data_IF_474761487637
#
_entry.id   IF_474761487637
#
_cell.length_a   1.000
_cell.length_b   1.000
_cell.length_c   1.000
_cell.angle_alpha   90.00
_cell.angle_beta   90.00
_cell.angle_gamma   90.00
#
_symmetry.space_group_name_H-M   'P 1'
#
loop_
_entity.id
_entity.type
_entity.pdbx_description
1 polymer ?
#
# COMPACT_ATOMS: atom_id res chain seq x y z
N UNK A 1 -9.33 11.40 17.91
CA UNK A 1 -9.01 9.28 17.81
C UNK A 1 -10.19 9.12 16.40
N UNK A 2 -9.70 8.54 15.60
CA UNK A 2 -10.10 8.18 14.67
C UNK A 2 -9.75 5.99 15.42
N UNK A 3 -11.86 5.41 14.89
CA UNK A 3 -11.64 4.00 15.28
C UNK A 3 -12.90 3.62 13.99
N UNK A 4 -12.13 2.09 13.62
CA UNK A 4 -12.98 1.14 12.75
C UNK A 4 -14.33 0.84 13.48
N UNK A 5 -15.24 0.92 12.67
CA UNK A 5 -16.42 -0.18 13.19
C UNK A 5 -17.27 -0.58 11.90
N UNK A 6 -18.35 -1.94 11.93
CA UNK A 6 -18.71 -2.30 11.10
C UNK A 6 -19.98 -2.18 11.91
N UNK A 7 -20.93 -2.09 10.88
CA UNK A 7 -22.59 -2.61 11.02
C UNK A 7 -23.01 -3.75 10.86
N UNK A 8 -23.93 -4.41 11.43
CA UNK A 8 -24.76 -5.76 11.03
C UNK A 8 -25.43 -5.54 9.42
N UNK A 9 -25.57 -3.91 8.80
CA UNK A 9 -26.30 -4.05 7.75
C UNK A 9 -25.06 -3.66 6.68
N UNK A 10 -23.68 -4.59 7.01
CA UNK A 10 -22.57 -3.69 6.12
C UNK A 10 -22.09 -2.39 5.72
N UNK A 11 -22.20 -1.59 6.84
CA UNK A 11 -21.42 -0.29 6.48
C UNK A 11 -20.15 -0.19 7.20
N UNK A 12 -19.34 -0.14 6.54
CA UNK A 12 -17.77 0.09 7.03
C UNK A 12 -17.91 1.86 7.57
N UNK A 13 -17.54 1.79 8.84
CA UNK A 13 -17.53 3.27 9.73
C UNK A 13 -15.84 3.80 10.16
N UNK A 14 -15.83 4.89 9.81
CA UNK A 14 -14.93 5.88 10.80
C UNK A 14 -15.55 6.09 12.21
N UNK A 15 -15.59 5.94 12.97
CA UNK A 15 -16.37 6.91 13.80
C UNK A 15 -14.72 7.89 14.85
N UNK A 16 -15.41 8.51 15.61
CA UNK A 16 -14.51 9.88 16.12
C UNK A 16 -14.54 9.85 17.30
N UNK A 17 -14.07 10.02 18.08
CA UNK A 17 -13.77 10.62 19.71
C UNK A 17 -12.84 12.10 19.71
N UNK A 18 -13.44 12.85 20.64
CA UNK A 18 -12.61 14.04 21.13
C UNK A 18 -12.42 13.71 22.32
N UNK A 19 -10.82 15.03 22.85
CA UNK A 19 -10.55 14.46 23.80
C UNK A 19 -9.39 15.88 24.24
N UNK A 20 -9.99 16.79 25.32
CA UNK A 20 -8.65 17.78 25.38
C UNK A 20 -7.18 17.15 26.38
N UNK A 21 -7.35 16.10 26.56
CA UNK A 21 -6.32 15.40 28.07
C UNK A 21 -5.66 14.27 27.27
N UNK A 22 -6.12 13.84 26.36
CA UNK A 22 -5.98 11.98 25.69
C UNK A 22 -6.47 10.77 26.89
N UNK A 23 -7.09 11.86 27.65
CA UNK A 23 -7.64 10.48 28.75
C UNK A 23 -9.20 10.47 29.04
N UNK A 24 -9.74 11.22 28.68
CA UNK A 24 -11.35 11.87 28.80
C UNK A 24 -12.07 11.82 27.10
N UNK A 25 -12.67 10.67 27.02
CA UNK A 25 -12.93 10.53 25.56
C UNK A 25 -14.39 11.62 24.94
N UNK A 26 -14.62 12.37 24.25
CA UNK A 26 -16.11 11.77 23.91
C UNK A 26 -16.58 11.64 22.52
N UNK A 27 -17.67 10.77 22.59
CA UNK A 27 -17.68 10.49 21.47
C UNK A 27 -18.47 11.67 20.33
N UNK A 28 -17.80 11.50 19.19
CA UNK A 28 -18.14 12.83 18.05
C UNK A 28 -18.97 12.10 16.97
N UNK A 29 -19.28 11.32 16.72
CA UNK A 29 -20.02 10.45 16.04
C UNK A 29 -19.87 10.05 15.12
N UNK A 30 -20.34 9.27 13.67
CA UNK A 30 -19.19 8.90 12.50
C UNK A 30 -19.01 9.55 11.48
N UNK A 31 -17.50 10.08 11.35
CA UNK A 31 -16.62 10.63 10.25
C UNK A 31 -16.90 10.56 8.85
N UNK A 32 -17.18 9.01 8.62
CA UNK A 32 -17.14 8.25 7.27
C UNK A 32 -17.81 7.25 7.66
N UNK A 33 -18.77 7.27 6.18
CA UNK A 33 -19.42 5.46 5.87
C UNK A 33 -19.29 5.19 4.66
N UNK A 34 -19.18 4.15 4.53
CA UNK A 34 -19.45 3.49 3.19
C UNK A 34 -19.90 1.95 3.47
N UNK A 35 -21.20 1.91 2.34
CA UNK A 35 -21.58 0.82 2.72
C UNK A 35 -20.99 -0.18 1.60
N UNK A 36 -20.69 -1.35 2.40
CA UNK A 36 -19.94 -2.74 1.37
C UNK A 36 -21.20 -3.10 0.00
N UNK A 37 -22.43 -2.43 -0.26
CA UNK A 37 -22.90 -2.71 -1.87
C UNK A 37 -22.16 -1.57 -2.61
N UNK A 38 -21.75 -0.80 -2.24
CA UNK A 38 -20.96 0.03 -3.22
C UNK A 38 -19.59 -0.02 -3.31
N UNK A 39 -19.74 -1.08 -4.87
CA UNK A 39 -18.24 -1.63 -4.83
C UNK A 39 -17.42 -0.84 -5.91
N UNK A 40 -18.49 0.14 -6.49
CA UNK A 40 -17.29 1.02 -7.72
C UNK A 40 -17.15 2.35 -7.23
N UNK A 41 -15.77 3.46 -7.20
CA UNK A 41 -14.69 2.79 -8.10
C UNK A 41 -13.96 1.36 -7.78
N UNK A 42 -14.12 1.09 -6.46
CA UNK A 42 -13.20 0.57 -5.38
C UNK A 42 -14.33 -0.15 -4.25
N UNK A 43 -13.97 -1.47 -3.95
CA UNK A 43 -15.07 -1.85 -3.03
C UNK A 43 -13.88 -1.71 -2.16
N UNK A 44 -14.67 -1.37 -0.63
CA UNK A 44 -13.88 -1.18 0.35
C UNK A 44 -14.22 -1.97 1.63
N UNK A 45 -15.31 -2.95 1.48
CA UNK A 45 -15.51 -4.15 2.47
C UNK A 45 -16.61 -3.37 3.55
N UNK A 46 -16.88 -4.38 4.70
CA UNK A 46 -18.09 -3.94 5.89
C UNK A 46 -17.39 -3.23 6.87
N UNK A 47 -15.91 -3.51 6.91
CA UNK A 47 -15.31 -2.78 7.78
C UNK A 47 -13.52 -2.26 7.69
N UNK A 48 -13.61 -1.06 8.30
CA UNK A 48 -12.19 -0.23 8.47
C UNK A 48 -11.41 -0.54 9.30
N UNK A 49 -10.37 -1.25 9.20
CA UNK A 49 -8.68 -1.55 10.42
C UNK A 49 -8.11 -0.45 9.61
N UNK A 50 -7.07 0.09 11.02
CA UNK A 50 -6.65 0.92 11.46
C UNK A 50 -6.98 2.66 10.56
N UNK A 51 -8.24 2.84 10.53
CA UNK A 51 -8.83 4.12 9.75
C UNK A 51 -7.69 5.06 10.48
N UNK A 52 -7.17 6.18 9.37
CA UNK A 52 -6.58 7.46 9.83
C UNK A 52 -7.64 8.35 8.54
N UNK A 53 -7.04 9.80 9.18
CA UNK A 53 -7.90 10.74 8.05
C UNK A 53 -6.69 11.43 8.48
N UNK A 54 -5.85 11.78 7.31
CA UNK A 54 -4.85 12.65 7.03
C UNK A 54 -5.21 13.90 6.54
N UNK A 55 -4.15 14.76 6.61
CA UNK A 55 -3.54 16.19 5.28
C UNK A 55 -2.43 15.50 4.16
N UNK A 56 -2.60 15.48 3.32
CA UNK A 56 -2.09 15.08 2.04
C UNK A 56 -2.25 16.69 1.26
N UNK A 57 -1.66 17.38 0.53
CA UNK A 57 -1.20 18.25 -0.20
C UNK A 57 -2.46 18.95 -0.03
N UNK A 58 -3.18 19.52 0.47
CA UNK A 58 -4.21 20.33 1.44
C UNK A 58 -5.50 19.91 1.46
N UNK A 59 -5.42 18.40 0.81
CA UNK A 59 -6.96 17.66 0.77
C UNK A 59 -6.58 16.98 1.86
N UNK A 60 -8.02 16.18 2.47
CA UNK A 60 -8.22 15.11 3.45
C UNK A 60 -8.32 13.64 2.75
N UNK A 61 -7.59 12.85 3.53
CA UNK A 61 -7.39 11.35 2.98
C UNK A 61 -8.18 10.69 3.69
N UNK A 62 -9.20 9.73 4.18
CA UNK A 62 -9.30 8.17 4.35
C UNK A 62 -8.23 7.46 3.88
N UNK A 63 -7.24 6.84 4.71
CA UNK A 63 -6.92 5.29 4.34
C UNK A 63 -7.26 4.40 5.57
N UNK A 64 -7.49 3.43 5.10
CA UNK A 64 -7.99 2.14 5.47
C UNK A 64 -7.24 0.73 4.85
N UNK A 65 -7.53 -0.20 6.27
CA UNK A 65 -7.12 -1.55 5.60
C UNK A 65 -8.70 -2.15 5.54
N UNK A 66 -8.84 -2.90 4.17
CA UNK A 66 -10.01 -3.30 4.27
C UNK A 66 -10.30 -4.88 4.74
N UNK A 67 -11.59 -5.12 5.48
CA UNK A 67 -11.89 -6.76 5.85
C UNK A 67 -13.45 -6.78 5.35
N UNK A 68 -13.40 -8.04 5.48
CA UNK A 68 -15.28 -8.59 5.65
C UNK A 68 -15.15 -9.96 5.87
N UNK A 69 -16.77 -10.11 6.18
CA UNK A 69 -16.57 -11.63 6.62
C UNK A 69 -15.00 -12.29 7.03
N UNK A 70 -14.26 -12.41 8.07
CA UNK A 70 -13.27 -13.08 8.59
C UNK A 70 -12.41 -12.80 7.37
N UNK A 71 -12.13 -12.62 5.94
CA UNK A 71 -11.49 -12.83 5.34
C UNK A 71 -10.36 -10.78 4.98
N UNK A 72 -9.85 -11.22 5.35
CA UNK A 72 -8.24 -10.38 4.97
C UNK A 72 -8.51 -10.06 3.59
N UNK A 73 -8.64 -8.82 2.92
CA UNK A 73 -8.64 -8.36 1.50
C UNK A 73 -7.46 -7.64 2.13
N UNK A 74 -6.49 -7.82 1.25
CA UNK A 74 -5.03 -7.84 1.23
C UNK A 74 -4.89 -6.39 0.71
N UNK A 75 -5.93 -5.28 0.89
CA UNK A 75 -5.07 -4.02 0.29
C UNK A 75 -5.62 -2.90 1.78
N UNK A 76 -4.57 -2.09 1.13
CA UNK A 76 -5.14 -0.47 1.69
C UNK A 76 -6.05 0.30 0.74
N UNK A 77 -7.08 0.55 1.26
CA UNK A 77 -8.22 1.30 0.68
C UNK A 77 -8.00 2.92 0.92
N UNK A 78 -8.74 3.54 -0.17
CA UNK A 78 -8.35 5.09 0.38
C UNK A 78 -9.87 6.23 -0.35
N UNK A 79 -10.25 7.18 0.59
CA UNK A 79 -10.84 8.56 0.06
C UNK A 79 -10.12 10.09 -0.26
N UNK A 80 -10.61 9.99 -1.34
CA UNK A 80 -9.78 11.74 -1.28
C UNK A 80 -10.99 12.84 -1.31
N UNK A 81 -10.66 13.77 -0.32
CA UNK A 81 -11.96 14.57 -0.26
C UNK A 81 -11.67 15.88 1.20
N UNK A 82 -12.51 16.13 1.65
CA UNK A 82 -12.60 17.35 2.65
C UNK A 82 -13.03 16.60 4.25
N UNK A 83 -12.44 17.07 5.57
CA UNK A 83 -13.03 16.66 6.40
C UNK A 83 -12.70 18.25 7.40
N UNK A 84 -14.03 18.38 7.68
CA UNK A 84 -14.94 19.72 8.82
C UNK A 84 -15.60 19.13 9.42
N UNK A 85 -15.66 19.95 10.41
CA UNK A 85 -16.64 19.70 11.64
C UNK A 85 -16.99 17.78 12.45
N UNK A 86 -15.80 17.14 11.89
CA UNK A 86 -15.64 15.92 12.53
C UNK A 86 -16.15 14.91 11.16
N UNK A 87 -16.73 15.62 9.95
CA UNK A 87 -17.24 14.56 9.13
C UNK A 87 -16.10 14.78 7.86
N UNK A 88 -16.04 13.18 7.12
CA UNK A 88 -15.47 13.48 6.22
C UNK A 88 -16.30 13.47 4.70
N UNK A 89 -16.05 14.12 4.16
CA UNK A 89 -16.69 13.59 2.49
C UNK A 89 -15.99 13.75 1.45
N UNK A 90 -16.04 12.67 0.74
CA UNK A 90 -15.28 11.95 -0.18
C UNK A 90 -15.65 12.48 -1.50
N UNK A 91 -14.56 12.66 -2.28
CA UNK A 91 -14.57 13.32 -3.97
C UNK A 91 -14.75 11.72 -4.60
N UNK A 92 -13.19 11.43 -4.21
CA UNK A 92 -13.31 10.08 -5.29
C UNK A 92 -12.53 9.08 -3.79
N UNK A 93 -12.50 7.91 -4.49
CA UNK A 93 -12.11 6.40 -3.81
C UNK A 93 -10.96 5.62 -4.68
N UNK A 94 -10.25 4.91 -4.20
CA UNK A 94 -9.07 4.54 -4.87
C UNK A 94 -8.42 3.29 -3.86
N UNK A 95 -7.48 2.34 -4.49
CA UNK A 95 -6.78 1.39 -4.09
C UNK A 95 -5.74 1.61 -3.87
N UNK A 96 -4.62 1.49 -2.99
CA UNK A 96 -3.55 2.39 -2.96
C UNK A 96 -2.29 0.93 -2.73
N UNK A 97 -2.50 -0.05 -2.11
CA UNK A 97 -1.74 -1.08 -1.97
C UNK A 97 -2.60 -2.33 -3.17
N UNK A 98 -2.01 -2.96 -3.80
CA UNK A 98 -1.85 -4.68 -4.68
C UNK A 98 -0.98 -5.51 -4.04
N UNK A 99 -1.53 -6.62 -4.41
CA UNK A 99 -1.24 -7.87 -3.78
C UNK A 99 -1.40 -8.59 -2.78
N UNK A 100 -0.94 -9.82 -2.15
CA UNK A 100 -1.31 -10.42 -0.74
C UNK A 100 -0.88 -9.67 1.06
N UNK A 101 0.45 -9.25 0.34
CA UNK A 101 1.12 -8.48 1.47
C UNK A 101 0.97 -7.35 2.02
N UNK A 102 0.67 -6.20 1.47
CA UNK A 102 0.29 -4.92 1.61
C UNK A 102 -1.27 -5.15 3.16
N UNK A 103 -0.73 -4.62 4.41
CA UNK A 103 -1.58 -4.37 5.40
C UNK A 103 -1.94 -3.20 6.42
N UNK A 104 -2.79 -2.67 7.36
CA UNK A 104 -2.64 -1.30 8.33
C UNK A 104 -1.56 -0.40 7.98
N UNK A 105 -1.68 0.00 6.93
CA UNK A 105 -1.40 1.42 6.78
C UNK A 105 -0.99 1.86 7.86
N UNK A 106 0.28 3.22 8.26
CA UNK A 106 0.06 4.17 8.94
C UNK A 106 1.74 5.10 9.05
N UNK A 107 0.47 6.00 9.22
CA UNK A 107 0.50 7.33 8.48
C UNK A 107 1.52 8.22 9.73
N UNK A 108 2.82 8.92 8.84
CA UNK A 108 3.81 9.86 9.77
C UNK A 108 4.12 10.71 9.14
N UNK A 109 5.05 11.65 9.84
CA UNK A 109 5.13 13.13 8.92
C UNK A 109 6.66 13.14 8.94
N UNK A 110 7.52 12.84 7.86
CA UNK A 110 9.26 12.95 8.08
C UNK A 110 9.50 14.14 8.48
N UNK A 111 10.62 14.21 8.44
CA UNK A 111 11.54 15.75 9.38
C UNK A 111 11.18 16.85 8.47
N UNK A 112 10.91 16.75 7.05
CA UNK A 112 10.60 17.80 6.48
C UNK A 112 9.17 18.39 6.34
N UNK A 113 8.11 17.44 6.81
CA UNK A 113 6.59 17.62 6.67
C UNK A 113 6.05 16.51 6.13
N UNK A 114 7.11 15.76 5.34
CA UNK A 114 6.31 15.13 3.95
C UNK A 114 5.38 13.78 4.67
N UNK A 115 3.81 14.56 4.66
CA UNK A 115 3.04 13.41 4.58
C UNK A 115 3.59 11.85 3.82
N UNK A 116 3.83 10.69 5.01
CA UNK A 116 4.32 9.31 4.94
C UNK A 116 3.50 8.41 4.96
N UNK A 117 3.63 7.32 4.48
CA UNK A 117 2.87 5.55 4.68
C UNK A 117 4.12 4.71 5.35
N UNK A 118 3.59 4.09 6.12
CA UNK A 118 4.22 2.48 6.54
C UNK A 118 3.09 1.29 6.07
N UNK A 119 3.32 0.23 5.70
CA UNK A 119 2.32 -0.51 5.66
C UNK A 119 3.48 -2.51 6.59
N UNK A 120 2.58 -3.06 7.25
CA UNK A 120 2.48 -4.01 7.35
C UNK A 120 2.94 -4.88 6.15
N UNK A 121 4.00 -5.85 6.27
CA UNK A 121 3.78 -6.75 4.95
C UNK A 121 3.73 -8.08 5.31
N UNK A 122 2.79 -8.76 5.07
CA UNK A 122 2.14 -10.34 5.55
C UNK A 122 3.20 -11.34 4.81
N UNK A 123 2.85 -12.61 5.06
CA UNK A 123 2.96 -13.50 4.16
C UNK A 123 4.83 -13.78 3.74
N UNK A 124 5.45 -12.97 4.11
CA UNK A 124 7.08 -12.76 4.34
C UNK A 124 7.42 -13.43 5.28
N UNK A 125 8.33 -14.42 5.17
CA UNK A 125 8.80 -14.88 6.35
C UNK A 125 10.51 -15.79 6.09
N UNK A 126 10.93 -15.76 6.85
CA UNK A 126 12.11 -16.75 7.02
C UNK A 126 12.08 -17.95 8.01
N UNK A 127 12.04 -19.08 7.45
CA UNK A 127 11.33 -20.22 8.23
C UNK A 127 12.91 -20.67 9.09
N UNK A 128 14.05 -20.73 8.38
CA UNK A 128 15.22 -21.15 8.47
C UNK A 128 15.68 -20.20 9.65
N UNK A 129 15.63 -18.49 9.52
CA UNK A 129 15.89 -17.75 10.66
C UNK A 129 15.07 -17.34 11.67
N UNK A 130 13.85 -17.78 11.79
CA UNK A 130 12.30 -17.70 12.64
C UNK A 130 11.91 -16.95 13.09
N UNK A 131 11.85 -15.95 11.78
CA UNK A 131 11.03 -14.75 12.06
C UNK A 131 10.14 -14.40 10.90
N UNK A 132 8.97 -13.58 11.04
CA UNK A 132 7.46 -13.40 10.13
C UNK A 132 7.16 -12.32 9.85
N UNK A 133 6.69 -12.22 8.85
CA UNK A 133 6.25 -10.36 8.63
C UNK A 133 7.20 -9.40 8.02
N UNK A 134 7.30 -8.45 7.44
CA UNK A 134 8.15 -7.30 7.47
C UNK A 134 7.49 -5.68 7.47
N UNK A 135 8.04 -4.65 7.64
CA UNK A 135 7.60 -3.52 7.47
C UNK A 135 8.05 -3.26 5.57
N UNK A 136 7.08 -2.58 5.27
CA UNK A 136 7.25 -1.98 3.80
C UNK A 136 8.73 -0.84 3.95
N UNK A 137 9.00 -0.61 2.73
CA UNK A 137 9.77 0.77 2.60
C UNK A 137 8.91 1.84 2.85
N UNK A 138 9.31 3.09 3.45
CA UNK A 138 8.39 4.53 3.78
C UNK A 138 8.20 5.02 2.40
N UNK A 139 6.70 5.24 2.37
CA UNK A 139 6.52 6.09 1.28
C UNK A 139 6.23 7.34 1.10
N UNK A 140 6.35 8.26 0.40
CA UNK A 140 5.78 9.84 0.18
C UNK A 140 4.39 9.58 -0.18
N UNK A 141 3.68 10.08 0.54
CA UNK A 141 1.87 10.45 -0.48
C UNK A 141 2.04 12.02 -1.42
N UNK A 142 1.24 12.44 -2.47
CA UNK A 142 0.76 12.89 -3.06
C UNK A 142 -0.55 12.96 -3.83
N UNK A 143 -1.12 13.68 -3.91
CA UNK A 143 -2.77 13.86 -4.51
C UNK A 143 -2.17 14.37 -6.35
N UNK A 144 -2.24 13.55 -6.87
CA UNK A 144 -2.30 13.57 -8.47
C UNK A 144 -3.71 13.38 -9.25
N UNK A 145 -4.27 14.20 -9.88
CA UNK A 145 -5.31 14.47 -10.72
C UNK A 145 -6.27 13.70 -9.83
N UNK A 146 -6.50 13.69 -8.19
CA UNK A 146 -7.61 13.68 -7.55
C UNK A 146 -7.72 12.23 -6.85
N UNK A 147 -6.81 11.77 -7.60
CA UNK A 147 -6.14 10.28 -6.75
C UNK A 147 -4.83 10.49 -5.58
N UNK A 148 -4.52 9.59 -4.57
CA UNK A 148 -3.84 8.93 -4.02
C UNK A 148 -2.68 8.37 -4.54
N UNK A 149 -1.17 8.64 -4.46
CA UNK A 149 0.08 8.23 -5.29
C UNK A 149 0.55 7.82 -4.27
N UNK A 150 1.75 6.75 -4.38
CA UNK A 150 2.78 6.76 -3.64
C UNK A 150 3.59 6.85 -4.27
N UNK A 151 5.16 7.05 -3.62
CA UNK A 151 6.50 6.97 -4.07
C UNK A 151 7.65 6.88 -2.61
N UNK A 152 8.56 6.34 -3.51
CA UNK A 152 9.49 5.74 -2.23
C UNK A 152 10.25 6.66 -1.91
N UNK A 153 10.25 6.89 -0.73
CA UNK A 153 11.16 8.02 0.62
C UNK A 153 12.67 8.03 -0.46
N UNK A 154 12.67 9.63 -0.11
CA UNK A 154 14.16 9.88 -0.88
C UNK A 154 15.41 9.60 0.14
N UNK A 155 14.69 8.71 1.03
CA UNK A 155 16.17 8.55 2.01
C UNK A 155 16.83 7.40 1.14
N UNK A 156 15.57 6.46 0.49
CA UNK A 156 16.33 5.47 -0.04
C UNK A 156 17.22 5.34 -1.57
N UNK A 157 17.12 6.92 -1.58
CA UNK A 157 17.89 7.09 -2.86
C UNK A 157 19.28 7.51 -2.30
N UNK A 158 19.19 8.35 -1.07
CA UNK A 158 20.39 8.61 -0.37
C UNK A 158 21.11 7.54 0.29
N UNK A 159 20.62 6.55 0.78
CA UNK A 159 21.21 5.25 0.96
C UNK A 159 22.19 4.15 -0.26
N UNK A 160 21.62 4.73 -1.77
CA UNK A 160 22.30 4.00 -2.80
C UNK A 160 23.57 4.29 -2.31
N UNK A 161 24.51 3.37 -2.21
CA UNK A 161 25.83 2.77 -2.13
C UNK A 161 26.91 2.80 -3.20
N UNK A 162 25.82 2.15 -4.66
CA UNK A 162 26.76 1.79 -6.27
C UNK A 162 25.44 1.24 -6.67
N UNK A 163 26.08 1.37 -8.59
CA UNK A 163 25.34 0.52 -9.08
C UNK A 163 25.51 -0.83 -8.70
N UNK A 164 24.62 -1.66 -8.85
CA UNK A 164 24.56 -3.27 -9.10
C UNK A 164 24.50 -3.85 -10.57
N UNK A 165 25.44 -5.09 -10.03
CA UNK A 165 25.08 -5.69 -11.76
C UNK A 165 23.95 -6.39 -11.71
N UNK A 166 22.73 -6.57 -12.21
CA UNK A 166 21.43 -7.33 -11.64
C UNK A 166 21.69 -8.43 -12.46
N UNK A 167 22.48 -9.08 -13.39
CA UNK A 167 22.93 -10.34 -12.98
C UNK A 167 23.23 -11.48 -12.27
N UNK A 168 24.20 -11.17 -10.68
CA UNK A 168 24.09 -11.49 -10.01
C UNK A 168 23.98 -10.68 -8.50
N UNK A 169 22.60 -10.41 -7.85
CA UNK A 169 22.30 -9.76 -6.65
C UNK A 169 22.11 -11.20 -5.45
N UNK A 170 23.37 -11.13 -4.92
CA UNK A 170 23.61 -12.35 -3.83
C UNK A 170 23.45 -11.48 -2.33
N UNK A 171 22.18 -11.69 -1.82
CA UNK A 171 22.36 -10.96 -0.30
C UNK A 171 22.76 -9.58 -0.53
N UNK A 172 22.22 -8.91 -1.17
CA UNK A 172 22.39 -7.48 -1.48
C UNK A 172 20.93 -6.59 -1.40
N UNK A 173 20.14 -5.44 -0.60
CA UNK A 173 19.69 -4.65 -1.02
C UNK A 173 19.04 -4.05 -2.17
N UNK A 174 18.38 -4.23 -3.19
CA UNK A 174 18.33 -3.55 -4.66
C UNK A 174 17.02 -2.60 -4.65
N UNK A 175 17.52 -1.19 -4.73
CA UNK A 175 16.82 -0.43 -5.60
C UNK A 175 16.87 -0.21 -6.93
N UNK A 176 15.82 -0.59 -7.89
CA UNK A 176 16.12 -0.50 -9.21
C UNK A 176 14.79 0.20 -9.85
N UNK A 177 15.23 0.82 -10.55
CA UNK A 177 14.30 1.96 -11.44
C UNK A 177 13.90 1.35 -12.96
N UNK A 178 13.35 0.70 -13.06
CA UNK A 178 12.52 0.00 -14.62
C UNK A 178 11.37 0.96 -15.19
N UNK A 179 11.88 1.60 -16.13
CA UNK A 179 10.71 2.32 -17.49
C UNK A 179 10.74 0.96 -18.46
N UNK A 180 9.50 0.11 -18.38
CA UNK A 180 8.77 -0.95 -19.00
C UNK A 180 8.74 -0.13 -20.55
N UNK A 181 9.33 -0.88 -20.99
CA UNK A 181 9.16 -0.19 -23.20
C UNK A 181 7.56 -1.02 -23.58
N UNK A 182 7.97 -2.09 -23.63
CA UNK A 182 6.63 -2.81 -24.55
C UNK A 182 5.82 -3.56 -23.60
N UNK A 183 4.50 -4.03 -23.81
CA UNK A 183 3.74 -5.48 -23.53
C UNK A 183 4.67 -6.61 -23.40
N UNK A 184 4.57 -7.31 -22.52
CA UNK A 184 4.72 -8.39 -22.33
C UNK A 184 6.74 -8.28 -22.06
N UNK A 185 7.04 -7.02 -21.81
CA UNK A 185 8.36 -7.11 -21.30
C UNK A 185 8.60 -7.08 -19.55
N UNK A 186 9.47 -7.78 -19.19
CA UNK A 186 9.75 -8.85 -17.80
C UNK A 186 11.31 -8.70 -17.23
N UNK A 187 11.30 -8.65 -15.88
CA UNK A 187 12.39 -8.53 -15.09
C UNK A 187 11.98 -10.20 -14.35
N UNK A 188 12.85 -10.84 -14.42
CA UNK A 188 12.68 -12.39 -13.79
C UNK A 188 13.35 -12.86 -13.08
N UNK A 189 13.08 -12.50 -11.81
CA UNK A 189 13.74 -12.88 -10.36
C UNK A 189 14.52 -14.44 -9.86
N UNK A 190 15.20 -14.82 -10.14
CA UNK A 190 15.90 -16.08 -10.21
C UNK A 190 16.89 -16.17 -8.45
N UNK A 191 16.18 -17.66 -8.18
CA UNK A 191 16.76 -17.95 -6.97
C UNK A 191 18.04 -19.43 -7.48
N UNK A 192 19.02 -19.38 -7.69
CA UNK A 192 20.19 -20.78 -7.89
C UNK A 192 19.49 -20.63 -9.23
N UNK A 193 18.99 -20.19 -9.99
CA UNK A 193 19.11 -20.18 -11.54
C UNK A 193 17.55 -20.95 -11.90
N UNK A 194 16.49 -20.50 -10.64
CA UNK A 194 15.12 -21.24 -11.28
C UNK A 194 14.59 -19.70 -10.70
N UNK A 195 13.20 -19.74 -11.24
CA UNK A 195 12.53 -18.62 -11.56
C UNK A 195 11.77 -18.68 -10.46
N UNK A 196 11.57 -17.34 -9.21
CA UNK A 196 10.77 -17.78 -8.08
C UNK A 196 9.94 -16.09 -8.12
N UNK A 197 10.20 -15.46 -8.67
CA UNK A 197 9.06 -14.40 -9.02
C UNK A 197 9.58 -13.33 -10.63
N UNK A 198 8.24 -13.12 -11.49
CA UNK A 198 8.63 -12.20 -12.25
C UNK A 198 7.61 -10.52 -12.18
N UNK A 199 7.86 -9.99 -12.58
CA UNK A 199 7.22 -8.74 -13.03
C UNK A 199 7.19 -8.21 -14.34
N UNK A 200 5.96 -8.58 -14.78
CA UNK A 200 5.82 -8.33 -16.14
C UNK A 200 4.70 -7.11 -16.59
N UNK A 201 5.60 -6.54 -18.12
CA UNK A 201 4.51 -5.12 -18.78
C UNK A 201 3.04 -5.53 -19.22
N UNK A 202 2.01 -5.36 -18.75
CA UNK A 202 0.49 -5.64 -19.22
C UNK A 202 0.59 -4.42 -20.07
N UNK A 203 -0.65 -4.07 -20.42
CA UNK A 203 -0.98 -2.61 -21.34
C UNK A 203 -1.50 -1.88 -20.55
N UNK A 204 -2.27 -2.01 -19.12
CA UNK A 204 -2.30 -1.24 -18.08
C UNK A 204 -2.31 -1.58 -16.91
N UNK A 205 -1.29 -2.23 -16.46
CA UNK A 205 -0.55 -3.01 -15.37
C UNK A 205 0.62 -3.50 -15.28
N UNK A 206 1.22 -3.27 -14.21
CA UNK A 206 2.81 -4.38 -13.70
C UNK A 206 1.92 -5.66 -12.90
N UNK A 207 2.37 -6.76 -13.53
CA UNK A 207 1.91 -8.20 -12.87
C UNK A 207 2.57 -8.59 -11.87
N UNK A 208 2.89 -9.26 -11.33
CA UNK A 208 3.80 -9.95 -10.19
C UNK A 208 3.39 -11.81 -10.39
N UNK A 209 4.06 -12.22 -11.06
CA UNK A 209 3.88 -13.96 -10.89
C UNK A 209 4.71 -14.44 -10.08
N UNK A 210 4.83 -15.24 -8.96
CA UNK A 210 5.73 -15.28 -8.15
C UNK A 210 5.28 -17.78 -8.28
N UNK A 211 6.02 -18.51 -8.09
CA UNK A 211 6.07 -19.40 -8.41
C UNK A 211 5.45 -20.39 -7.18
N UNK A 212 3.98 -21.16 -7.67
CA UNK A 212 3.39 -21.72 -6.93
C UNK A 212 2.08 -20.47 -6.03
N UNK A 213 2.23 -19.62 -6.20
CA UNK A 213 0.93 -18.69 -5.50
C UNK A 213 0.49 -17.87 -6.51
N UNK A 214 -0.30 -17.02 -6.32
CA UNK A 214 -1.50 -16.04 -7.09
C UNK A 214 -1.01 -14.91 -7.62
N UNK A 215 -1.03 -14.74 -9.02
CA UNK A 215 -0.91 -13.56 -9.76
C UNK A 215 -1.44 -12.16 -9.23
N UNK A 216 -0.86 -11.53 -9.11
CA UNK A 216 -1.41 -10.10 -8.46
C UNK A 216 -1.32 -9.23 -9.81
N UNK A 217 -1.93 -7.87 -9.87
CA UNK A 217 -1.30 -7.32 -10.88
C UNK A 217 -1.97 -5.76 -10.23
N UNK A 218 -0.38 -4.60 -10.04
CA UNK A 218 -1.32 -3.29 -10.01
C UNK A 218 -1.58 -2.29 -11.43
N UNK A 219 -2.45 -1.01 -11.71
CA UNK A 219 -2.47 -0.47 -12.09
C UNK A 219 -1.39 0.19 -12.53
N UNK A 220 -1.00 0.48 -13.88
CA UNK A 220 0.49 1.76 -14.35
C UNK A 220 -0.06 2.10 -15.90
N UNK A 221 -0.24 3.28 -15.99
CA UNK A 221 -0.28 3.93 -17.11
C UNK A 221 0.93 4.03 -17.77
N UNK A 222 1.99 4.05 -17.62
CA UNK A 222 3.60 3.88 -18.07
C UNK A 222 4.27 4.75 -16.85
N UNK A 223 5.43 4.49 -17.78
CA UNK A 223 6.56 5.60 -17.17
C UNK A 223 7.17 4.74 -16.19
N UNK A 224 8.20 5.18 -15.58
CA UNK A 224 9.39 4.15 -14.49
C UNK A 224 8.31 3.32 -13.00
N UNK A 225 8.63 2.34 -12.65
CA UNK A 225 8.36 1.48 -12.01
C UNK A 225 9.63 1.31 -11.34
N UNK A 226 9.37 1.81 -9.66
CA UNK A 226 10.93 1.54 -9.12
C UNK A 226 10.38 -0.10 -8.23
N UNK A 227 11.29 -0.74 -8.63
CA UNK A 227 11.65 -1.78 -7.44
C UNK A 227 12.38 -2.24 -6.29
N UNK A 228 12.03 -2.25 -5.13
CA UNK A 228 12.82 -2.91 -3.84
C UNK A 228 12.79 -4.16 -3.82
N UNK A 229 14.14 -4.76 -3.52
CA UNK A 229 14.18 -6.13 -3.28
C UNK A 229 15.09 -6.31 -1.64
N UNK A 230 14.46 -6.82 -1.09
CA UNK A 230 14.96 -6.91 0.44
C UNK A 230 14.62 -8.22 0.97
N UNK A 231 15.87 -9.17 0.53
CA UNK A 231 16.13 -10.81 1.15
C UNK A 231 14.64 -11.10 0.35
N UNK A 232 13.11 -11.41 1.08
CA UNK A 232 12.70 -12.46 0.46
C UNK A 232 11.36 -11.21 -0.13
N UNK A 233 11.44 -9.74 0.26
CA UNK A 233 10.88 -9.13 0.28
C UNK A 233 10.62 -8.65 -1.32
N UNK A 234 9.77 -8.26 -1.99
CA UNK A 234 9.23 -7.49 -3.17
C UNK A 234 8.49 -6.57 -2.84
N UNK A 235 9.02 -5.20 -3.18
CA UNK A 235 8.44 -4.12 -3.43
C UNK A 235 8.22 -3.27 -4.81
N UNK A 236 6.85 -3.23 -5.25
CA UNK A 236 7.11 -2.73 -6.66
C UNK A 236 5.91 -1.44 -6.87
N UNK A 237 6.37 -0.09 -6.50
CA UNK A 237 5.84 1.41 -6.78
C UNK A 237 5.55 1.34 -8.35
N UNK A 238 4.16 2.02 -8.50
CA UNK A 238 3.84 2.31 -9.82
C UNK A 238 2.79 3.61 -9.95
N UNK A 239 2.59 4.04 -11.04
CA UNK A 239 2.08 4.94 -11.23
C UNK A 239 0.75 4.97 -10.44
N UNK A 240 -0.27 4.02 -9.89
CA UNK A 240 -1.21 3.89 -9.06
C UNK A 240 -1.16 3.70 -7.61
N UNK A 241 -0.11 2.80 -7.04
CA UNK A 241 0.13 2.34 -5.85
C UNK A 241 1.62 1.50 -5.43
N UNK A 242 0.95 0.44 -4.67
CA UNK A 242 2.02 -0.25 -4.39
C UNK A 242 2.16 -1.73 -4.54
N UNK A 243 2.54 -2.71 -5.22
CA UNK A 243 2.40 -3.82 -5.28
C UNK A 243 3.62 -4.82 -4.72
N UNK A 244 3.61 -5.69 -4.18
CA UNK A 244 4.12 -6.66 -3.47
C UNK A 244 4.05 -7.77 -3.34
N UNK A 245 5.07 -8.30 -2.06
CA UNK A 245 4.83 -9.75 -1.12
C UNK A 245 6.40 -10.61 -1.25
N UNK A 246 6.08 -11.44 -0.76
CA UNK A 246 7.14 -12.57 -0.56
C UNK A 246 7.92 -13.24 -1.73
N UNK A 247 9.08 -13.18 -1.79
CA UNK A 247 9.80 -14.12 -3.19
C UNK A 247 10.44 -15.26 -2.20
N UNK A 248 9.22 -16.18 -2.17
CA UNK A 248 9.79 -17.38 -1.54
C UNK A 248 10.83 -18.22 -2.27
N UNK A 249 11.82 -18.81 -1.69
CA UNK A 249 13.09 -19.34 -2.03
C UNK A 249 13.09 -20.96 -2.77
#
# INVERSE_FOLDING_TARGET
MVVGAGTADGDALAVTYTSTDLQDWTFDGVAARRNTAEREPVWVGALWECPQIIEVDGRHVLVSSVWDDDVLYYYAGYGVGSYANGRFDADTWGRLSFGESYYAPSFFRDADGRPCLMFWMRGVEDGDVGWSSALSVPHVLEIRDGSLVTTAHPSLEAARAGRADLSRIAGQVVDLEWTPGGIGERIDLLNAGERVAALIRTEDSIVLERTGEETWSAPHAGGMVRIILDGPVLEAITSAGVLGGACHR
#
